data_IF_404822619289
#
_entry.id   IF_404822619289
#
_cell.length_a   1.000
_cell.length_b   1.000
_cell.length_c   1.000
_cell.angle_alpha   90.00
_cell.angle_beta   90.00
_cell.angle_gamma   90.00
#
_symmetry.space_group_name_H-M   'P 1'
#
loop_
_entity.id
_entity.type
_entity.pdbx_description
1 polymer ?
#
# COMPACT_ATOMS: atom_id res chain seq x y z
N UNK A 1 10.06 23.51 17.92
CA UNK A 1 9.93 21.37 17.02
C UNK A 1 8.68 21.17 17.72
N UNK A 2 8.55 21.06 18.78
CA UNK A 2 7.46 20.20 19.20
C UNK A 2 5.73 20.48 18.63
N UNK A 3 5.47 21.53 18.36
CA UNK A 3 4.55 22.01 17.66
C UNK A 3 4.50 21.73 16.29
N UNK A 4 5.49 21.72 15.69
CA UNK A 4 5.54 21.26 14.44
C UNK A 4 5.82 19.80 14.07
N UNK A 5 6.20 18.95 14.72
CA UNK A 5 5.94 17.63 15.66
C UNK A 5 5.05 17.44 15.27
N UNK A 6 4.20 17.57 16.40
CA UNK A 6 2.67 17.41 16.69
C UNK A 6 1.96 17.40 15.50
N UNK A 7 1.75 19.12 15.08
CA UNK A 7 1.03 19.68 13.66
C UNK A 7 1.42 18.21 12.49
N UNK A 8 3.00 17.51 12.07
CA UNK A 8 3.16 16.56 11.18
C UNK A 8 2.31 15.03 11.77
N UNK A 9 2.68 15.18 12.86
CA UNK A 9 2.50 13.32 13.26
C UNK A 9 0.70 13.04 13.64
N UNK A 10 -0.23 14.38 13.97
CA UNK A 10 -1.55 14.39 13.98
C UNK A 10 -1.92 15.19 12.63
N UNK A 11 -1.53 15.09 11.37
CA UNK A 11 -2.06 15.48 10.23
C UNK A 11 -3.16 14.72 9.80
N UNK A 12 -3.82 15.54 9.03
CA UNK A 12 -4.89 14.52 8.66
C UNK A 12 -4.43 13.32 7.21
N UNK A 13 -3.68 13.83 6.39
CA UNK A 13 -2.47 13.21 5.79
C UNK A 13 -1.84 11.86 6.18
N UNK A 14 -1.39 12.58 7.92
CA UNK A 14 -0.79 10.94 8.36
C UNK A 14 -1.73 9.91 8.88
N UNK A 15 -2.58 10.91 9.06
CA UNK A 15 -4.42 9.74 9.97
C UNK A 15 -4.65 9.18 8.21
N UNK A 16 -4.96 9.66 7.46
CA UNK A 16 -5.42 8.97 5.96
C UNK A 16 -4.62 7.69 5.40
N UNK A 17 -3.15 8.29 5.36
CA UNK A 17 -2.29 7.05 4.84
C UNK A 17 -2.08 6.23 6.30
N UNK A 18 -2.20 5.96 7.63
CA UNK A 18 -2.63 5.03 8.47
C UNK A 18 -4.05 4.06 8.43
N UNK A 19 -4.82 4.60 8.05
CA UNK A 19 -5.99 4.50 7.63
C UNK A 19 -6.21 3.22 6.11
N UNK A 20 -5.00 3.97 5.31
CA UNK A 20 -5.04 2.99 4.01
C UNK A 20 -3.72 2.29 4.17
N UNK A 21 -4.60 1.17 3.90
CA UNK A 21 -3.54 -0.14 4.09
C UNK A 21 -2.38 -0.49 2.87
N UNK A 22 -3.01 0.23 1.92
CA UNK A 22 -1.70 0.54 0.64
C UNK A 22 -0.87 0.91 0.94
N UNK A 23 -1.06 2.77 0.93
CA UNK A 23 -0.53 3.79 1.55
C UNK A 23 0.61 3.37 2.80
N UNK A 24 0.03 2.95 3.51
CA UNK A 24 0.62 2.58 4.82
C UNK A 24 2.04 1.37 4.25
N UNK A 25 1.61 0.29 3.69
CA UNK A 25 2.05 -0.77 3.48
C UNK A 25 3.55 -0.21 2.35
N UNK A 26 3.11 0.46 1.53
CA UNK A 26 3.99 0.90 0.50
C UNK A 26 5.08 1.87 1.58
N UNK A 27 4.38 3.04 2.07
CA UNK A 27 5.60 3.70 2.82
C UNK A 27 6.44 3.15 3.80
N UNK A 28 5.70 2.24 4.50
CA UNK A 28 6.69 1.38 5.37
C UNK A 28 7.44 0.43 4.80
N UNK A 29 7.53 -0.21 3.52
CA UNK A 29 8.19 -0.78 3.04
C UNK A 29 9.07 0.33 2.29
N UNK A 30 8.76 1.12 1.91
CA UNK A 30 9.60 2.31 0.70
C UNK A 30 11.06 2.89 2.05
N UNK A 31 10.63 3.59 3.22
CA UNK A 31 11.16 3.59 4.66
C UNK A 31 12.10 2.35 4.40
N UNK A 32 11.19 1.38 5.07
CA UNK A 32 12.39 0.11 5.50
C UNK A 32 13.69 -0.17 4.02
N UNK A 33 13.23 -0.05 2.74
CA UNK A 33 14.06 -0.22 1.65
C UNK A 33 15.36 1.08 1.58
N UNK A 34 14.99 2.09 1.99
CA UNK A 34 16.28 2.42 2.27
C UNK A 34 16.75 2.85 3.82
N UNK A 35 16.00 2.96 4.69
CA UNK A 35 16.17 2.63 6.17
C UNK A 35 17.80 1.85 6.30
N UNK A 36 16.91 0.87 6.14
CA UNK A 36 17.94 -0.91 6.67
C UNK A 36 19.18 -0.58 5.72
N UNK A 37 19.28 -0.35 4.79
CA UNK A 37 20.55 -0.70 3.76
C UNK A 37 21.33 0.68 4.25
N UNK A 38 21.02 1.61 4.49
CA UNK A 38 21.02 3.12 4.95
C UNK A 38 21.68 3.05 6.18
N UNK A 39 21.43 2.14 7.24
CA UNK A 39 21.82 1.82 8.31
C UNK A 39 22.90 0.75 8.35
N UNK A 40 23.29 -0.08 7.60
CA UNK A 40 24.06 -1.02 7.20
C UNK A 40 25.31 -0.46 6.54
N UNK A 41 25.02 0.76 6.14
CA UNK A 41 26.41 1.49 4.91
C UNK A 41 26.98 2.37 5.76
N UNK A 42 26.53 3.02 6.83
CA UNK A 42 26.80 3.95 8.03
C UNK A 42 27.50 3.11 9.00
N UNK A 43 27.72 2.06 8.86
CA UNK A 43 27.75 0.93 10.39
C UNK A 43 29.56 1.08 9.87
N UNK A 44 30.42 0.95 10.94
CA UNK A 44 31.60 1.51 11.44
C UNK A 44 32.21 -0.22 11.33
N UNK A 45 31.60 -1.16 11.98
CA UNK A 45 32.20 -2.25 12.40
C UNK A 45 32.51 -3.86 11.26
N UNK A 46 31.49 -2.92 10.50
CA UNK A 46 31.60 -4.31 8.89
C UNK A 46 32.43 -4.08 8.04
N UNK A 47 33.04 -5.21 7.70
CA UNK A 47 34.08 -4.27 6.23
C UNK A 47 33.15 -4.12 5.32
N UNK A 48 33.88 -2.90 4.01
CA UNK A 48 33.18 -2.23 3.22
C UNK A 48 32.37 -3.28 2.20
N UNK A 49 32.80 -4.79 1.65
CA UNK A 49 32.65 -5.37 1.13
C UNK A 49 31.09 -6.22 1.36
N UNK A 50 31.42 -6.30 2.65
CA UNK A 50 29.80 -7.22 3.27
C UNK A 50 29.13 -6.09 3.34
N UNK A 51 29.49 -4.92 3.80
CA UNK A 51 28.24 -3.63 3.57
C UNK A 51 27.41 -3.42 2.95
N UNK A 52 28.12 -3.77 1.25
CA UNK A 52 27.48 -3.26 0.25
C UNK A 52 26.89 -4.25 -0.13
N UNK A 53 27.00 -6.06 0.22
CA UNK A 53 26.27 -6.87 -0.18
C UNK A 53 25.24 -7.11 0.65
N UNK A 54 25.02 -6.99 2.22
CA UNK A 54 24.46 -6.78 2.76
C UNK A 54 23.09 -5.61 2.80
N UNK A 55 23.89 -4.21 2.61
CA UNK A 55 22.89 -3.54 1.84
C UNK A 55 21.86 -3.66 0.49
N UNK A 56 22.62 -3.95 -0.38
CA UNK A 56 21.83 -4.38 -1.62
C UNK A 56 20.66 -5.66 -1.55
N UNK A 57 21.47 -6.57 -0.71
CA UNK A 57 20.78 -8.12 -0.35
C UNK A 57 19.18 -7.38 0.66
N UNK A 58 19.23 -6.64 1.56
CA UNK A 58 18.11 -6.06 2.18
C UNK A 58 17.33 -4.97 1.43
N UNK A 59 18.36 -4.18 0.78
CA UNK A 59 17.00 -3.07 -0.37
C UNK A 59 16.47 -4.08 -1.50
N UNK A 60 17.22 -5.14 -2.03
CA UNK A 60 16.29 -6.09 -3.06
C UNK A 60 15.53 -6.59 -2.40
N UNK A 61 15.62 -7.43 -1.14
CA UNK A 61 14.57 -8.05 -0.80
C UNK A 61 13.36 -7.33 -0.07
N UNK A 62 13.31 -5.78 0.16
CA UNK A 62 12.15 -4.64 0.42
C UNK A 62 11.62 -4.25 -0.56
N UNK A 63 12.52 -3.99 -1.85
CA UNK A 63 11.99 -3.77 -3.41
C UNK A 63 10.85 -5.15 -3.87
N UNK A 64 11.40 -6.29 -3.70
CA UNK A 64 10.58 -7.31 -4.21
C UNK A 64 9.27 -7.54 -3.34
N UNK A 65 9.33 -7.48 -1.87
CA UNK A 65 8.00 -6.98 -1.03
C UNK A 65 7.26 -5.83 -1.50
N UNK A 66 7.84 -4.58 -1.90
CA UNK A 66 7.04 -3.52 -2.28
C UNK A 66 6.37 -3.70 -4.19
N UNK A 67 7.46 -5.03 -4.59
CA UNK A 67 6.74 -5.27 -6.04
C UNK A 67 5.68 -6.21 -5.82
N UNK A 68 5.54 -7.37 -4.64
CA UNK A 68 4.64 -8.17 -5.19
C UNK A 68 3.48 -7.64 -4.44
N UNK A 69 3.43 -6.77 -3.31
CA UNK A 69 2.44 -5.76 -2.58
C UNK A 69 1.64 -5.12 -3.93
N UNK A 70 2.10 -4.58 -4.97
CA UNK A 70 1.71 -3.51 -5.85
C UNK A 70 1.12 -4.39 -7.45
N UNK A 71 1.91 -5.73 -7.38
CA UNK A 71 1.45 -6.50 -8.12
C UNK A 71 0.92 -7.15 -8.37
N UNK A 72 0.73 -7.90 -7.16
CA UNK A 72 -0.33 -8.78 -6.52
C UNK A 72 -1.41 -8.75 -5.54
N UNK A 73 -0.82 -8.06 -4.59
CA UNK A 73 -1.90 -7.70 -3.58
C UNK A 73 -2.78 -6.51 -3.29
N UNK A 74 -2.58 -5.78 -4.10
CA UNK A 74 -3.55 -4.27 -4.73
C UNK A 74 -4.18 -5.31 -5.77
N UNK A 75 -4.19 -6.05 -6.98
CA UNK A 75 -5.13 -6.26 -7.61
C UNK A 75 -6.19 -7.13 -7.43
N UNK A 76 -5.40 -8.41 -6.78
CA UNK A 76 -5.96 -9.35 -5.89
C UNK A 76 -6.85 -9.20 -5.16
N UNK A 77 -6.29 -9.00 -3.88
CA UNK A 77 -7.45 -9.08 -2.59
C UNK A 77 -7.69 -7.25 -1.94
N UNK A 78 -7.65 -5.81 -3.03
CA UNK A 78 -8.19 -4.66 -2.75
C UNK A 78 -9.18 -4.91 -3.87
N UNK A 79 -9.14 -5.41 -4.92
CA UNK A 79 -10.08 -5.64 -5.94
C UNK A 79 -11.23 -6.68 -5.75
N UNK A 80 -10.34 -7.85 -5.48
CA UNK A 80 -11.32 -9.00 -5.21
C UNK A 80 -12.34 -8.53 -4.08
N UNK A 81 -11.41 -7.61 -2.67
CA UNK A 81 -12.76 -7.76 -1.47
C UNK A 81 -13.57 -6.77 -1.76
N UNK A 82 -13.75 -5.82 -2.65
CA UNK A 82 -14.45 -4.72 -3.46
C UNK A 82 -15.48 -5.73 -4.30
N UNK A 83 -15.16 -6.88 -5.11
CA UNK A 83 -15.69 -7.64 -6.02
C UNK A 83 -17.11 -8.36 -5.06
N UNK A 84 -16.15 -8.55 -4.26
CA UNK A 84 -17.12 -9.81 -2.92
C UNK A 84 -18.11 -8.27 -2.46
N UNK A 85 -17.66 -7.61 -1.42
CA UNK A 85 -18.43 -6.12 -1.16
C UNK A 85 -19.48 -6.48 -2.36
N UNK A 86 -19.45 -5.99 -3.26
CA UNK A 86 -20.22 -5.79 -4.26
C UNK A 86 -21.61 -6.85 -4.62
N UNK A 87 -20.71 -8.16 -5.25
CA UNK A 87 -21.83 -9.32 -5.44
C UNK A 87 -22.34 -10.14 -4.12
N UNK A 88 -22.00 -10.43 -3.12
CA UNK A 88 -22.67 -10.71 -2.04
C UNK A 88 -23.20 -9.90 -0.98
N UNK A 89 -22.71 -8.85 -0.38
CA UNK A 89 -22.58 -8.42 0.80
C UNK A 89 -23.94 -7.05 0.04
N UNK A 90 -23.26 -6.28 -0.67
CA UNK A 90 -24.06 -4.95 -1.02
C UNK A 90 -24.72 -5.04 -2.51
N UNK A 91 -25.75 -6.43 -2.60
CA UNK A 91 -25.96 -6.65 -4.17
C UNK A 91 -27.66 -6.22 -3.82
N UNK A 92 -27.92 -5.56 -4.56
CA UNK A 92 -28.97 -4.83 -5.41
C UNK A 92 -29.07 -3.73 -3.67
N UNK A 93 -28.33 -2.93 -3.65
CA UNK A 93 -27.97 -2.00 -2.92
C UNK A 93 -28.02 -1.14 -3.87
N UNK A 94 -29.61 0.05 -4.02
CA UNK A 94 -29.33 1.50 -4.34
C UNK A 94 -28.03 2.45 -4.20
N UNK A 95 -28.06 2.46 -5.30
CA UNK A 95 -26.48 3.45 -5.64
C UNK A 95 -25.41 3.08 -5.15
N UNK A 96 -25.43 1.44 -4.76
CA UNK A 96 -24.06 0.97 -4.74
C UNK A 96 -23.57 0.11 -6.16
N UNK A 97 -24.48 -0.35 -6.59
CA UNK A 97 -24.29 -1.08 -8.17
C UNK A 97 -23.79 0.03 -9.10
N UNK A 98 -23.85 1.17 -8.94
CA UNK A 98 -23.01 1.82 -9.90
C UNK A 98 -21.54 2.07 -9.76
N UNK A 99 -21.34 2.23 -9.10
CA UNK A 99 -19.55 1.43 -8.92
C UNK A 99 -19.00 0.47 -9.73
N UNK A 100 -18.48 0.82 -10.46
CA UNK A 100 -18.04 -0.65 -11.46
C UNK A 100 -16.85 -1.18 -10.82
N UNK A 101 -15.82 -0.37 -10.19
CA UNK A 101 -14.69 -0.81 -9.63
C UNK A 101 -14.56 0.09 -8.51
N UNK A 102 -13.33 -0.36 -7.52
CA UNK A 102 -12.69 0.10 -6.01
C UNK A 102 -12.59 1.47 -6.02
N UNK A 103 -11.97 1.97 -7.61
CA UNK A 103 -11.20 3.30 -7.58
C UNK A 103 -12.38 4.37 -7.94
N UNK A 104 -13.89 3.42 -8.13
CA UNK A 104 -14.59 4.63 -8.86
C UNK A 104 -15.56 4.97 -6.89
N UNK A 105 -15.55 3.72 -6.24
CA UNK A 105 -16.18 3.48 -4.86
C UNK A 105 -15.04 4.70 -3.82
N UNK A 106 -14.03 4.39 -4.39
CA UNK A 106 -12.37 5.20 -3.19
C UNK A 106 -12.91 6.86 -3.61
N UNK A 107 -13.04 6.95 -4.88
CA UNK A 107 -12.99 8.29 -5.64
C UNK A 107 -14.01 9.04 -4.83
N UNK A 108 -15.61 8.04 -4.59
CA UNK A 108 -16.98 8.48 -3.85
C UNK A 108 -16.72 8.72 -2.22
N UNK A 109 -16.06 7.88 -1.69
CA UNK A 109 -15.85 8.29 -0.64
C UNK A 109 -14.66 9.14 -0.06
N UNK A 110 -14.01 9.25 -1.07
CA UNK A 110 -12.87 10.46 -0.72
C UNK A 110 -14.00 11.80 -0.41
N UNK A 111 -14.82 12.02 -1.50
CA UNK A 111 -15.77 13.05 -1.42
C UNK A 111 -16.78 13.02 -0.11
N UNK A 112 -17.16 12.15 -0.09
CA UNK A 112 -17.80 12.17 1.29
C UNK A 112 -17.01 11.95 2.18
N UNK A 113 -16.09 11.49 2.98
CA UNK A 113 -15.23 11.94 3.97
C UNK A 113 -14.87 13.65 4.00
N UNK A 114 -14.62 14.48 2.49
CA UNK A 114 -14.58 15.58 2.49
C UNK A 114 -15.48 16.76 4.04
N UNK A 115 -14.97 16.94 5.21
CA UNK A 115 -16.11 17.82 5.58
C UNK A 115 -16.81 18.89 5.08
N UNK A 116 -16.42 19.67 4.63
CA UNK A 116 -16.76 20.67 3.84
C UNK A 116 -17.86 20.60 2.77
N UNK A 117 -19.19 20.66 2.95
CA UNK A 117 -20.02 20.73 2.16
C UNK A 117 -19.58 21.45 0.56
N UNK A 118 -19.25 22.71 0.91
CA UNK A 118 -19.20 23.97 -0.14
C UNK A 118 -17.36 23.52 -0.85
N UNK A 119 -16.70 23.05 -0.20
CA UNK A 119 -15.05 22.21 -0.94
C UNK A 119 -15.79 21.08 -1.77
N UNK A 120 -16.35 20.15 -1.34
CA UNK A 120 -17.02 18.64 -2.13
C UNK A 120 -18.17 19.05 -3.05
N UNK A 121 -18.99 19.98 -2.99
CA UNK A 121 -19.64 20.40 -4.03
C UNK A 121 -18.71 20.99 -5.43
N UNK A 122 -17.82 21.94 -4.96
CA UNK A 122 -16.54 22.49 -5.77
C UNK A 122 -16.35 21.79 -6.40
N UNK A 123 -15.30 20.62 -6.00
CA UNK A 123 -15.10 19.43 -6.44
C UNK A 123 -15.69 18.69 -7.46
N UNK A 124 -16.87 18.54 -7.03
CA UNK A 124 -17.87 17.78 -7.77
C UNK A 124 -17.74 18.76 -9.36
N UNK A 125 -18.23 19.83 -9.25
CA UNK A 125 -18.39 20.64 -10.13
C UNK A 125 -17.01 20.85 -11.16
N UNK A 126 -15.87 20.81 -10.59
CA UNK A 126 -14.80 21.36 -11.14
C UNK A 126 -13.82 20.24 -12.00
N UNK A 127 -13.91 19.05 -10.90
CA UNK A 127 -12.94 18.10 -11.42
C UNK A 127 -13.50 16.53 -12.83
N UNK A 128 -12.52 17.16 -13.55
CA UNK A 128 -12.66 16.18 -14.53
C UNK A 128 -12.19 15.24 -14.70
N UNK A 129 -12.60 13.90 -15.39
CA UNK A 129 -11.87 12.46 -15.14
C UNK A 129 -11.05 12.80 -16.47
N UNK A 130 -9.97 11.60 -16.52
CA UNK A 130 -9.17 11.69 -17.66
C UNK A 130 -9.69 11.60 -18.96
N UNK A 131 -10.91 11.38 -19.52
CA UNK A 131 -11.36 11.40 -20.51
C UNK A 131 -12.34 12.48 -20.66
N UNK A 132 -12.13 13.70 -20.07
CA UNK A 132 -12.69 14.72 -19.88
C UNK A 132 -14.48 14.94 -19.28
N UNK A 133 -15.00 13.88 -19.40
CA UNK A 133 -16.31 13.70 -18.50
C UNK A 133 -16.36 14.63 -17.08
N UNK A 134 -17.41 15.07 -16.60
CA UNK A 134 -16.89 15.58 -15.16
C UNK A 134 -17.46 14.59 -14.40
N UNK A 135 -17.06 14.76 -13.18
CA UNK A 135 -17.20 13.45 -12.33
C UNK A 135 -18.87 13.53 -11.82
N UNK A 136 -19.46 14.52 -11.61
CA UNK A 136 -20.82 14.51 -11.74
C UNK A 136 -21.65 14.04 -12.36
N UNK A 137 -21.57 13.35 -13.45
CA UNK A 137 -22.24 13.42 -14.25
C UNK A 137 -21.89 11.17 -14.38
N UNK A 138 -20.95 10.95 -13.59
CA UNK A 138 -20.29 9.53 -13.04
C UNK A 138 -21.52 8.90 -11.98
N UNK A 139 -22.30 10.10 -11.21
CA UNK A 139 -22.87 9.33 -10.18
C UNK A 139 -24.33 9.63 -10.01
N UNK A 140 -25.10 8.48 -9.66
CA UNK A 140 -26.72 8.61 -10.20
C UNK A 140 -27.26 9.67 -8.55
N UNK A 141 -28.52 9.78 -9.20
CA UNK A 141 -29.32 10.97 -7.78
C UNK A 141 -29.08 10.80 -6.84
N UNK A 142 -29.42 9.12 -6.42
CA UNK A 142 -28.90 8.49 -4.80
C UNK A 142 -27.62 9.37 -4.40
N UNK A 143 -26.93 8.71 -5.39
CA UNK A 143 -25.40 9.13 -5.16
C UNK A 143 -24.93 10.47 -4.65
N UNK A 144 -25.57 11.48 -5.81
CA UNK A 144 -25.85 12.86 -5.72
C UNK A 144 -26.31 13.67 -4.38
N UNK A 145 -27.47 12.90 -4.35
CA UNK A 145 -28.27 13.14 -2.92
C UNK A 145 -27.57 13.32 -1.73
N UNK A 146 -26.87 12.56 -1.62
CA UNK A 146 -26.03 11.88 -0.40
C UNK A 146 -24.99 13.12 -0.39
N UNK A 147 -23.98 13.22 -1.16
CA UNK A 147 -22.94 14.00 -0.83
C UNK A 147 -23.48 15.43 -0.80
N UNK A 148 -24.64 15.65 -0.83
CA UNK A 148 -25.02 17.16 -0.82
C UNK A 148 -25.48 17.05 0.87
N UNK A 149 -25.56 15.72 1.35
CA UNK A 149 -25.69 15.53 3.01
C UNK A 149 -24.33 16.36 3.86
N UNK A 150 -24.73 17.05 4.99
CA UNK A 150 -23.47 17.33 6.11
C UNK A 150 -22.79 16.50 6.71
N UNK A 151 -23.54 14.89 6.43
CA UNK A 151 -22.56 13.63 7.09
C UNK A 151 -23.19 12.76 5.78
N UNK A 152 -22.09 12.47 4.48
CA UNK A 152 -22.82 11.57 4.03
C UNK A 152 -22.21 10.54 4.21
N UNK A 153 -22.72 9.26 4.63
CA UNK A 153 -22.38 7.53 5.44
C UNK A 153 -23.26 6.70 4.80
N UNK A 154 -23.77 6.46 3.48
CA UNK A 154 -24.00 6.07 2.67
C UNK A 154 -22.47 5.00 1.85
N UNK A 155 -22.64 3.86 2.27
CA UNK A 155 -21.38 3.14 1.69
C UNK A 155 -20.19 3.17 2.78
N UNK A 156 -20.04 3.90 3.89
CA UNK A 156 -18.49 3.76 4.65
C UNK A 156 -18.20 2.87 4.88
N UNK A 157 -18.85 1.52 5.11
CA UNK A 157 -18.70 0.12 5.69
C UNK A 157 -17.98 -0.74 4.56
N UNK A 158 -18.10 -0.30 3.63
CA UNK A 158 -17.69 -0.67 2.00
C UNK A 158 -15.69 -0.42 2.18
N UNK A 159 -16.00 0.54 2.34
CA UNK A 159 -13.98 0.65 2.59
C UNK A 159 -13.63 -0.40 3.84
N UNK A 160 -14.27 -0.42 4.78
CA UNK A 160 -13.65 -1.51 5.89
C UNK A 160 -14.11 -2.94 4.99
N UNK A 161 -14.21 -3.42 4.55
CA UNK A 161 -14.75 -4.52 4.01
C UNK A 161 -13.49 -4.45 3.34
N UNK A 162 -13.26 -3.63 2.35
CA UNK A 162 -11.74 -3.48 1.09
C UNK A 162 -10.50 -3.78 1.87
N UNK A 163 -10.41 -2.81 3.00
CA UNK A 163 -9.06 -2.39 3.55
C UNK A 163 -8.82 -3.70 4.19
N UNK A 164 -10.17 -4.54 4.93
CA UNK A 164 -9.80 -5.71 5.85
C UNK A 164 -9.27 -6.85 5.02
N UNK A 165 -9.92 -7.34 3.32
CA UNK A 165 -9.33 -7.75 2.24
C UNK A 165 -8.01 -7.92 2.06
N UNK A 166 -7.68 -5.92 1.92
CA UNK A 166 -6.42 -5.89 1.72
C UNK A 166 -4.94 -5.99 2.58
N UNK A 167 -5.39 -5.85 3.97
CA UNK A 167 -4.86 -6.47 5.28
C UNK A 167 -4.69 -7.74 5.25
N UNK A 168 -5.74 -8.61 4.75
CA UNK A 168 -5.64 -10.73 4.97
C UNK A 168 -4.30 -10.78 3.79
N UNK A 169 -4.71 -10.16 2.36
CA UNK A 169 -4.17 -10.18 1.23
C UNK A 169 -2.57 -9.34 1.88
N UNK A 170 -2.48 -8.74 2.02
CA UNK A 170 -0.99 -8.14 2.74
C UNK A 170 -0.17 -8.84 3.76
N UNK A 171 -0.65 -9.54 4.38
CA UNK A 171 -0.09 -10.84 5.56
C UNK A 171 -0.39 -11.93 4.80
N UNK A 172 -0.57 -12.72 3.77
CA UNK A 172 -0.56 -13.50 3.18
C UNK A 172 0.41 -13.25 1.85
N UNK A 173 0.25 -12.83 1.44
CA UNK A 173 1.03 -11.75 0.53
C UNK A 173 3.18 -11.80 0.56
N UNK A 174 2.78 -11.09 1.75
CA UNK A 174 4.01 -10.85 2.33
C UNK A 174 4.84 -11.42 3.36
N UNK A 175 4.41 -12.47 4.19
CA UNK A 175 4.60 -13.01 4.70
C UNK A 175 4.62 -14.56 4.20
N UNK A 176 4.41 -15.37 2.67
CA UNK A 176 4.59 -16.77 2.21
C UNK A 176 4.52 -15.85 0.83
N UNK A 177 4.21 -15.46 0.08
CA UNK A 177 4.68 -15.33 -1.36
C UNK A 177 6.19 -14.08 -1.17
N UNK A 178 6.11 -13.16 -0.52
CA UNK A 178 7.39 -12.46 -0.55
C UNK A 178 8.62 -12.88 -0.42
N UNK A 179 8.94 -14.06 0.59
CA UNK A 179 9.92 -14.71 1.21
C UNK A 179 10.13 -15.89 -0.25
N UNK A 180 9.06 -16.39 -0.70
CA UNK A 180 9.69 -17.31 -1.82
C UNK A 180 9.82 -16.51 -3.19
N UNK A 181 9.67 -15.66 -3.77
CA UNK A 181 9.98 -14.30 -4.90
C UNK A 181 10.87 -14.19 -5.01
N UNK A 182 11.43 -13.43 -3.60
CA UNK A 182 12.62 -12.70 -3.09
C UNK A 182 13.82 -14.19 -3.27
N UNK A 183 13.65 -15.14 -2.20
CA UNK A 183 14.45 -15.96 -2.64
C UNK A 183 14.78 -17.17 -4.05
N UNK A 184 14.23 -16.22 -5.03
CA UNK A 184 14.42 -16.76 -6.34
C UNK A 184 15.27 -15.66 -7.42
N UNK A 185 14.68 -14.36 -6.59
CA UNK A 185 14.85 -12.86 -7.84
C UNK A 185 16.67 -12.41 -6.64
N UNK A 186 16.56 -12.52 -5.66
CA UNK A 186 17.82 -12.00 -4.90
C UNK A 186 19.09 -12.33 -5.63
N UNK A 187 19.26 -13.65 -5.41
CA UNK A 187 20.46 -14.56 -5.79
C UNK A 187 20.76 -14.20 -7.41
N UNK A 188 20.40 -13.80 -8.26
CA UNK A 188 20.68 -13.48 -9.69
C UNK A 188 20.88 -11.83 -9.70
N UNK A 189 19.87 -11.05 -8.92
CA UNK A 189 20.66 -9.93 -9.12
C UNK A 189 21.46 -9.63 -8.17
N UNK A 190 21.83 -10.43 -6.83
CA UNK A 190 22.85 -9.61 -6.83
C UNK A 190 24.41 -10.43 -7.84
N UNK A 191 24.38 -11.23 -7.93
CA UNK A 191 25.15 -11.75 -9.23
C UNK A 191 25.66 -11.40 -9.71
N UNK A 192 23.99 -10.47 -10.60
CA UNK A 192 24.24 -9.00 -12.15
C UNK A 192 24.92 -8.58 -11.46
N UNK A 193 24.61 -7.84 -10.14
CA UNK A 193 25.41 -7.07 -9.79
C UNK A 193 26.41 -6.84 -9.40
N UNK A 194 27.29 -7.98 -9.65
CA UNK A 194 28.88 -8.68 -9.19
C UNK A 194 29.26 -8.49 -7.98
N UNK A 195 27.64 -8.98 -6.83
CA UNK A 195 28.13 -8.76 -5.58
C UNK A 195 28.42 -10.18 -4.99
N UNK A 196 28.08 -11.17 -5.71
CA UNK A 196 27.84 -12.50 -5.10
C UNK A 196 29.67 -13.45 -5.62
N UNK A 197 30.60 -12.76 -6.31
CA UNK A 197 31.28 -13.82 -6.56
C UNK A 197 32.49 -13.38 -5.60
N UNK A 198 32.03 -12.63 -4.27
CA UNK A 198 33.24 -12.18 -3.65
C UNK A 198 32.98 -13.00 -1.86
N UNK A 199 31.74 -13.98 -1.67
CA UNK A 199 31.34 -14.54 -0.72
C UNK A 199 30.77 -16.20 -0.92
N UNK A 200 31.09 -16.94 -1.35
CA UNK A 200 30.65 -18.04 -1.40
C UNK A 200 31.19 -18.69 0.06
N UNK A 201 32.38 -17.84 0.51
CA UNK A 201 32.83 -18.74 2.01
C UNK A 201 32.33 -18.22 2.94
N UNK A 202 31.64 -17.40 3.21
CA UNK A 202 30.90 -16.76 4.87
C UNK A 202 29.90 -17.42 4.89
N UNK A 203 29.02 -17.88 3.84
CA UNK A 203 27.12 -18.52 3.68
C UNK A 203 27.55 -19.87 4.71
N UNK A 204 29.06 -20.45 4.70
CA UNK A 204 29.01 -21.50 5.21
C UNK A 204 29.72 -21.78 6.63
N UNK A 205 29.62 -20.42 7.18
CA UNK A 205 30.21 -20.23 8.59
C UNK A 205 28.94 -19.40 9.31
N UNK A 206 27.73 -18.96 9.03
CA UNK A 206 26.53 -18.22 9.67
C UNK A 206 25.58 -20.21 9.73
N UNK A 207 25.60 -21.18 8.79
CA UNK A 207 24.64 -22.37 8.94
C UNK A 207 25.58 -23.34 9.85
N UNK A 208 26.56 -22.98 10.37
CA UNK A 208 27.30 -24.11 11.03
C UNK A 208 26.91 -23.54 13.12
N UNK A 209 26.60 -22.34 12.84
CA UNK A 209 26.15 -21.31 14.49
C UNK A 209 24.97 -21.68 14.87
N UNK A 210 23.89 -21.52 14.08
CA UNK A 210 22.51 -21.55 14.22
C UNK A 210 21.62 -23.24 14.26
N UNK A 211 22.87 -24.29 14.41
CA UNK A 211 22.37 -25.98 15.10
C UNK A 211 23.34 -26.07 16.62
N UNK A 212 23.68 -24.97 16.83
CA UNK A 212 24.45 -25.37 18.42
C UNK A 212 23.77 -23.81 19.22
N UNK A 213 22.11 -23.67 19.82
CA UNK A 213 22.20 -22.85 20.62
C UNK A 213 20.33 -23.42 20.98
#
# INVERSE_FOLDING_TARGET
MIGAVKSLVTSSQLANIAQNTTQSVAIETTLKSIGRPGFILIDKDIDSDTKQYAAAKEFLYQATCLAVYMALIVPVFKKGGFKIAKNHIFKNTEGFEHFKDVKEYMHYRKLADNPSLNNRLKTLEKEKLTDKTKIKDKYNGTLLAELNKEKPEKFAYVKGAVELSNIIGSVLGLAILAPQVSHAFIHPALRFLGLEDKKAKEAQQTAKLDTKA
#
